data_IF_295705412129
#
_entry.id   IF_295705412129
#
_cell.length_a   1.000
_cell.length_b   1.000
_cell.length_c   1.000
_cell.angle_alpha   90.00
_cell.angle_beta   90.00
_cell.angle_gamma   90.00
#
_symmetry.space_group_name_H-M   'P 1'
#
loop_
_entity.id
_entity.type
_entity.pdbx_description
1 polymer ?
#
# COMPACT_ATOMS: atom_id res chain seq x y z
N UNK A 1 17.34 26.18 -21.98
CA UNK A 1 16.50 25.40 -21.33
C UNK A 1 16.91 24.80 -20.91
N UNK A 2 17.00 24.90 -19.76
CA UNK A 2 16.83 23.75 -18.82
C UNK A 2 15.49 22.37 -18.38
N UNK A 3 16.24 21.24 -18.50
CA UNK A 3 15.37 20.48 -18.15
C UNK A 3 15.11 19.95 -17.03
N UNK A 4 13.84 20.05 -16.30
CA UNK A 4 13.67 19.76 -14.91
C UNK A 4 13.90 18.25 -15.11
N UNK A 5 14.94 17.88 -13.98
CA UNK A 5 15.01 16.65 -13.62
C UNK A 5 13.88 16.22 -12.96
N UNK A 6 13.39 14.59 -12.89
CA UNK A 6 12.49 14.54 -11.76
C UNK A 6 12.66 14.55 -10.67
N UNK A 7 11.96 15.07 -9.92
CA UNK A 7 12.60 15.54 -8.63
C UNK A 7 11.50 13.96 -7.77
N UNK A 8 12.41 13.24 -6.96
CA UNK A 8 11.54 12.33 -6.20
C UNK A 8 11.01 12.60 -5.50
N UNK A 9 9.85 11.97 -5.31
CA UNK A 9 8.40 11.93 -4.75
C UNK A 9 9.03 12.15 -2.77
N UNK A 10 7.91 12.67 -2.68
CA UNK A 10 7.96 13.45 -0.65
C UNK A 10 7.43 11.63 -0.60
N UNK A 11 7.98 11.44 0.61
CA UNK A 11 6.92 10.11 1.55
C UNK A 11 5.63 9.73 1.26
N UNK A 12 4.62 11.18 1.74
CA UNK A 12 3.68 11.38 1.24
C UNK A 12 2.89 10.76 -0.04
N UNK A 13 3.99 10.81 -1.16
CA UNK A 13 3.50 11.03 -2.27
C UNK A 13 3.67 9.65 -2.91
N UNK A 14 5.14 9.28 -1.98
CA UNK A 14 5.39 7.45 -2.69
C UNK A 14 4.21 6.53 -1.81
N UNK A 15 4.00 7.09 0.22
CA UNK A 15 2.73 6.04 0.38
C UNK A 15 1.09 6.29 -0.82
N UNK A 16 1.07 7.54 -1.12
CA UNK A 16 -0.47 7.87 -1.93
C UNK A 16 0.15 6.59 -2.91
N UNK A 17 0.93 6.93 -4.09
CA UNK A 17 1.38 6.04 -5.37
C UNK A 17 1.16 4.47 -4.75
N UNK A 18 1.89 3.81 -3.42
CA UNK A 18 1.76 2.53 -3.04
C UNK A 18 0.08 2.19 -2.58
N UNK A 19 -0.44 2.74 -2.40
CA UNK A 19 -2.19 2.73 -1.81
C UNK A 19 -2.64 2.46 -2.89
N UNK A 20 -2.67 3.32 -4.04
CA UNK A 20 -2.89 2.83 -5.34
C UNK A 20 -2.88 2.32 -5.91
N UNK A 21 -2.05 1.57 -5.86
CA UNK A 21 -1.37 0.48 -6.89
C UNK A 21 -2.30 -1.05 -5.83
N UNK A 22 -1.79 -1.04 -4.60
CA UNK A 22 -2.75 -1.63 -3.32
C UNK A 22 -4.40 -2.12 -3.98
N UNK A 23 -5.37 -0.71 -4.32
CA UNK A 23 -6.47 -1.09 -4.92
C UNK A 23 -6.41 -1.45 -5.83
N UNK A 24 -5.50 -1.03 -7.14
CA UNK A 24 -5.47 -2.18 -8.13
C UNK A 24 -5.41 -3.15 -8.35
N UNK A 25 -4.72 -3.80 -7.40
CA UNK A 25 -4.95 -5.27 -6.61
C UNK A 25 -5.98 -5.33 -6.35
N UNK A 26 -6.73 -4.86 -5.75
CA UNK A 26 -8.12 -5.49 -5.39
C UNK A 26 -9.24 -5.05 -6.30
N UNK A 27 -9.03 -4.57 -7.18
CA UNK A 27 -10.24 -4.39 -8.35
C UNK A 27 -9.70 -5.07 -8.57
N UNK A 28 -8.63 -5.51 -9.42
CA UNK A 28 -8.34 -6.95 -10.54
C UNK A 28 -8.33 -8.47 -9.71
N UNK A 29 -8.78 -7.99 -8.30
CA UNK A 29 -9.62 -9.26 -7.86
C UNK A 29 -8.65 -10.50 -7.15
N UNK A 30 -7.57 -9.80 -7.15
CA UNK A 30 -6.58 -10.38 -6.00
C UNK A 30 -6.62 -10.86 -4.72
N UNK A 31 -6.54 -11.83 -4.25
CA UNK A 31 -6.82 -12.39 -2.96
C UNK A 31 -5.90 -12.53 -1.34
N UNK A 32 -6.57 -12.20 -0.58
CA UNK A 32 -5.58 -12.39 0.68
C UNK A 32 -4.66 -10.97 0.90
N UNK A 33 -5.55 -9.91 0.09
CA UNK A 33 -5.00 -8.61 0.30
C UNK A 33 -5.12 -8.38 1.91
N UNK A 34 -4.15 -7.64 2.57
CA UNK A 34 -3.61 -7.12 3.75
C UNK A 34 -2.79 -5.96 3.27
N UNK A 35 -3.34 -4.80 4.80
CA UNK A 35 -2.32 -4.17 4.68
C UNK A 35 -1.37 -3.63 5.57
N UNK A 36 -0.17 -4.47 5.60
CA UNK A 36 0.88 -4.43 6.56
C UNK A 36 1.51 -3.07 6.81
N UNK A 37 1.80 -2.04 6.10
CA UNK A 37 2.34 -0.77 6.29
C UNK A 37 1.43 -0.10 7.19
N UNK A 38 1.73 0.16 7.94
CA UNK A 38 1.32 1.28 9.45
C UNK A 38 0.84 2.93 8.46
N UNK A 39 2.46 2.78 7.67
CA UNK A 39 2.42 4.33 6.84
C UNK A 39 1.11 4.50 6.13
N UNK A 40 0.77 3.66 5.15
CA UNK A 40 0.20 3.37 4.14
C UNK A 40 -1.30 3.41 5.07
N UNK A 41 -1.56 2.53 5.96
CA UNK A 41 -2.67 2.86 6.49
C UNK A 41 -3.58 4.15 7.32
N UNK A 42 -2.51 4.82 8.15
CA UNK A 42 -2.59 5.85 8.13
C UNK A 42 -2.74 6.86 7.13
N UNK A 43 -2.46 6.77 5.76
CA UNK A 43 -3.30 7.42 4.89
C UNK A 43 -4.08 7.39 4.10
N UNK A 44 -4.51 5.53 4.26
CA UNK A 44 -5.69 5.18 3.66
C UNK A 44 -7.30 5.47 5.12
N UNK A 45 -6.61 6.02 6.23
CA UNK A 45 -7.31 6.34 7.12
C UNK A 45 -7.72 7.57 6.99
N UNK A 46 -6.52 8.43 6.68
CA UNK A 46 -6.84 10.27 6.70
C UNK A 46 -7.63 10.25 5.27
N UNK A 47 -7.52 9.73 4.06
CA UNK A 47 -8.10 9.76 2.88
C UNK A 47 -9.99 9.65 3.01
N UNK A 48 -9.94 8.52 3.64
CA UNK A 48 -11.36 8.21 4.14
C UNK A 48 -12.40 9.26 4.61
N UNK A 49 -11.69 9.99 5.72
CA UNK A 49 -12.18 10.87 6.49
C UNK A 49 -12.88 11.53 5.52
N UNK A 50 -12.54 11.87 4.17
CA UNK A 50 -12.90 12.57 3.00
C UNK A 50 -13.40 12.03 1.95
N UNK A 51 -15.13 11.68 2.01
CA UNK A 51 -15.95 10.80 1.20
C UNK A 51 -15.62 11.06 -0.55
N UNK A 52 -15.78 12.37 -0.69
CA UNK A 52 -15.46 13.14 -2.37
C UNK A 52 -14.14 12.77 -2.85
N UNK A 53 -13.15 12.96 -1.87
CA UNK A 53 -11.85 12.88 -2.20
C UNK A 53 -11.38 11.16 -2.34
N UNK A 54 -12.25 10.53 -1.52
CA UNK A 54 -11.45 8.91 -1.23
C UNK A 54 -12.29 7.88 -2.79
N UNK A 55 -13.52 8.85 -2.90
CA UNK A 55 -14.49 8.07 -3.87
C UNK A 55 -13.52 8.46 -5.22
N UNK A 56 -12.65 9.58 -5.66
CA UNK A 56 -11.99 10.26 -6.67
C UNK A 56 -10.56 9.24 -6.45
N UNK A 57 -9.68 9.02 -5.62
CA UNK A 57 -8.53 8.39 -5.60
C UNK A 57 -9.00 7.09 -6.00
N UNK A 58 -10.03 6.46 -5.11
CA UNK A 58 -10.21 4.87 -5.51
C UNK A 58 -10.53 4.71 -7.39
N UNK A 59 -11.49 5.57 -7.73
CA UNK A 59 -11.86 5.89 -9.25
C UNK A 59 -10.80 6.27 -10.38
N UNK A 60 -9.67 6.52 -9.52
CA UNK A 60 -7.79 6.96 -10.17
C UNK A 60 -7.16 5.30 -10.28
N UNK A 61 -7.06 4.83 -9.23
CA UNK A 61 -6.56 3.91 -9.04
C UNK A 61 -7.11 2.76 -9.76
N UNK A 62 -8.29 2.23 -9.18
CA UNK A 62 -8.81 1.28 -8.94
C UNK A 62 -10.22 1.12 -9.85
N UNK A 63 -10.68 2.20 -10.41
CA UNK A 63 -12.14 1.84 -11.31
C UNK A 63 -13.23 1.96 -10.15
N UNK A 64 -12.99 1.32 -9.32
CA UNK A 64 -14.27 0.83 -7.75
C UNK A 64 -13.52 1.62 -7.24
N UNK A 65 -14.73 1.69 -6.21
CA UNK A 65 -14.73 2.01 -4.79
C UNK A 65 -14.38 1.16 -3.62
N UNK A 66 -13.34 1.18 -3.17
CA UNK A 66 -12.53 0.22 -2.58
C UNK A 66 -13.25 0.03 -1.18
N UNK A 67 -13.74 -0.85 -0.04
CA UNK A 67 -14.01 -0.99 1.27
C UNK A 67 -12.66 -0.40 1.77
N UNK A 68 -13.19 0.08 3.17
CA UNK A 68 -11.87 -0.20 4.13
C UNK A 68 -12.94 -1.31 5.22
N UNK A 69 -12.31 -2.38 5.65
CA UNK A 69 -12.37 -3.07 6.71
C UNK A 69 -11.90 -3.43 8.46
N UNK A 70 -12.10 -3.33 9.05
CA UNK A 70 -11.02 -3.65 10.24
C UNK A 70 -11.13 -5.36 9.99
N UNK A 71 -9.93 -5.41 10.41
CA UNK A 71 -9.34 -7.31 10.23
C UNK A 71 -7.66 -7.02 10.61
N UNK A 72 -7.73 -7.22 11.78
CA UNK A 72 -6.50 -7.84 12.66
C UNK A 72 -5.40 -8.91 12.53
N UNK A 73 -4.55 -9.11 11.68
CA UNK A 73 -3.68 -10.54 11.55
C UNK A 73 -2.11 -10.25 11.79
N UNK A 74 -1.78 -11.50 11.65
CA UNK A 74 -0.11 -11.43 11.67
C UNK A 74 -0.26 -12.31 10.40
N UNK A 75 1.21 -12.51 9.90
CA UNK A 75 2.35 -13.50 9.28
C UNK A 75 2.73 -13.50 7.86
N UNK A 76 2.69 -14.19 6.90
CA UNK A 76 2.95 -13.37 5.76
C UNK A 76 2.99 -12.97 4.46
N UNK A 77 2.93 -11.90 3.97
CA UNK A 77 2.53 -11.47 2.80
C UNK A 77 2.36 -11.89 1.73
N UNK A 78 1.34 -12.59 1.41
CA UNK A 78 0.83 -13.39 0.35
C UNK A 78 0.86 -12.91 -1.67
N UNK A 79 0.27 -11.90 -1.11
CA UNK A 79 0.18 -11.18 -2.32
C UNK A 79 1.39 -10.16 -2.49
N UNK A 80 2.44 -10.33 -2.54
CA UNK A 80 4.05 -9.48 -2.42
C UNK A 80 4.13 -9.94 -4.47
N UNK A 81 3.61 -11.10 -4.30
CA UNK A 81 4.73 -12.01 -5.93
C UNK A 81 3.46 -11.09 -7.04
N UNK A 82 2.11 -11.06 -6.90
CA UNK A 82 1.39 -10.36 -8.19
C UNK A 82 1.68 -9.13 -7.68
N UNK A 83 1.56 -8.31 -6.35
CA UNK A 83 2.19 -6.74 -6.50
C UNK A 83 3.30 -6.59 -7.47
N UNK A 84 4.53 -7.32 -7.05
CA UNK A 84 5.71 -7.44 -8.25
C UNK A 84 5.60 -7.79 -9.64
N UNK A 85 4.78 -8.78 -9.98
CA UNK A 85 4.59 -8.95 -11.73
C UNK A 85 4.48 -7.61 -12.24
N UNK A 86 3.42 -6.57 -11.32
CA UNK A 86 2.76 -5.48 -12.11
C UNK A 86 3.35 -3.98 -11.80
N UNK A 87 3.66 -4.13 -10.53
CA UNK A 87 4.64 -2.63 -10.72
C UNK A 87 6.46 -2.81 -9.87
N UNK A 88 6.88 -4.24 -10.16
CA UNK A 88 8.40 -4.45 -9.22
C UNK A 88 8.58 -4.42 -8.42
N UNK A 89 9.30 -4.65 -7.68
CA UNK A 89 9.90 -4.22 -5.92
C UNK A 89 8.93 -3.50 -5.06
N UNK A 90 8.59 -3.60 -4.01
CA UNK A 90 7.94 -3.14 -3.00
C UNK A 90 8.62 -1.90 -2.30
N UNK A 91 8.44 -0.79 -2.99
CA UNK A 91 8.82 0.63 -2.20
C UNK A 91 9.24 0.52 -0.76
N UNK A 92 9.96 1.19 0.07
CA UNK A 92 10.50 1.18 1.52
C UNK A 92 9.72 1.76 2.22
N UNK A 93 8.11 2.28 1.39
CA UNK A 93 7.16 2.65 2.43
C UNK A 93 6.59 1.70 2.71
N UNK A 94 6.47 0.47 2.03
CA UNK A 94 5.39 -0.80 2.41
C UNK A 94 6.09 -1.05 4.12
N UNK A 95 7.67 -1.06 4.11
CA UNK A 95 7.99 -1.37 5.60
C UNK A 95 8.03 -0.03 6.67
N UNK A 96 7.26 0.90 6.26
CA UNK A 96 7.45 2.44 7.73
C UNK A 96 6.24 2.03 8.10
N UNK A 97 6.91 1.95 9.72
CA UNK A 97 5.20 2.21 10.88
C UNK A 97 4.79 3.94 10.04
N UNK A 98 3.85 4.34 11.08
CA UNK A 98 3.07 5.51 11.08
C UNK A 98 3.84 6.75 10.94
N UNK A 99 4.73 6.98 11.63
CA UNK A 99 6.09 7.62 11.85
C UNK A 99 7.08 8.21 10.65
N UNK A 100 6.43 7.22 9.76
CA UNK A 100 7.81 6.85 8.64
C UNK A 100 8.87 6.33 9.22
N UNK A 101 9.28 5.70 10.33
CA UNK A 101 10.35 5.23 10.74
C UNK A 101 10.81 3.27 9.92
N UNK A 102 12.18 3.29 8.91
CA UNK A 102 11.79 1.96 8.36
C UNK A 102 11.83 1.03 9.40
N UNK A 103 11.13 0.08 9.31
CA UNK A 103 11.87 -1.52 9.94
C UNK A 103 12.93 -1.82 8.92
N UNK A 104 13.98 -1.83 9.12
CA UNK A 104 15.54 -2.41 8.27
C UNK A 104 15.51 -3.95 8.40
N UNK A 105 15.00 -4.33 9.26
CA UNK A 105 14.93 -5.73 9.17
C UNK A 105 13.95 -6.59 8.13
N UNK A 106 12.76 -6.08 8.50
CA UNK A 106 11.41 -6.50 7.57
C UNK A 106 11.87 -6.35 6.53
N UNK A 107 12.80 -5.12 6.13
CA UNK A 107 13.17 -4.62 4.81
C UNK A 107 13.96 -5.27 4.04
N UNK A 108 14.88 -6.12 4.76
CA UNK A 108 16.43 -6.70 4.54
C UNK A 108 16.37 -8.06 4.50
N UNK A 109 15.06 -8.50 5.18
CA UNK A 109 14.74 -9.59 4.61
C UNK A 109 13.69 -9.78 3.18
N UNK A 110 13.15 -8.87 3.25
CA UNK A 110 12.52 -8.97 1.43
C UNK A 110 14.00 -8.61 0.79
N UNK A 111 14.49 -7.87 0.72
CA UNK A 111 15.65 -7.35 -0.24
C UNK A 111 16.21 -8.78 -0.56
N UNK A 112 16.31 -9.77 0.61
CA UNK A 112 17.44 -10.76 0.33
C UNK A 112 16.94 -12.13 0.23
N UNK A 113 15.41 -11.91 -0.53
CA UNK A 113 14.28 -13.24 -0.26
C UNK A 113 13.06 -12.99 -1.49
N UNK A 114 13.19 -11.87 -1.23
CA UNK A 114 11.87 -11.42 -2.08
C UNK A 114 10.32 -12.02 -1.28
N UNK A 115 10.23 -12.17 0.12
CA UNK A 115 9.44 -12.64 1.57
C UNK A 115 9.28 -11.88 2.20
N UNK A 116 8.19 -11.43 2.85
CA UNK A 116 8.04 -10.84 4.09
C UNK A 116 7.02 -11.73 5.00
N UNK A 117 7.60 -12.53 5.39
CA UNK A 117 7.28 -13.30 6.56
C UNK A 117 6.49 -13.11 7.84
N UNK A 118 7.08 -11.77 8.44
CA UNK A 118 6.53 -11.34 9.96
C UNK A 118 6.02 -10.18 9.56
N UNK A 119 5.21 -9.75 9.14
CA UNK A 119 4.08 -8.64 9.22
C UNK A 119 2.46 -8.65 10.38
N UNK A 120 2.17 -7.37 10.16
CA UNK A 120 1.01 -7.34 11.09
C UNK A 120 0.27 -6.64 10.10
N UNK A 121 -1.01 -6.83 10.49
CA UNK A 121 -2.40 -5.61 9.51
C UNK A 121 -3.19 -5.25 10.68
N UNK A 122 -3.66 -4.02 11.05
CA UNK A 122 -4.93 -3.91 11.08
C UNK A 122 -6.39 -3.81 10.63
N UNK A 123 -6.03 -3.53 8.86
CA UNK A 123 -6.92 -3.58 7.99
C UNK A 123 -6.71 -3.93 6.20
N UNK A 124 -8.05 -4.63 5.85
CA UNK A 124 -8.26 -5.30 4.47
C UNK A 124 -8.93 -4.36 3.86
N UNK A 125 -8.70 -4.70 2.78
CA UNK A 125 -9.41 -4.30 1.12
C UNK A 125 -10.91 -4.93 0.99
N UNK A 126 -12.39 -4.37 1.30
CA UNK A 126 -13.67 -4.46 1.69
C UNK A 126 -14.46 -4.70 0.36
N UNK A 127 -15.79 -4.76 -0.33
CA UNK A 127 -16.31 -4.42 -0.78
C UNK A 127 -16.84 -3.12 -0.27
N UNK A 128 -17.13 -1.88 -0.72
CA UNK A 128 -17.78 -0.71 -0.29
C UNK A 128 -18.96 -1.37 -0.34
N UNK A 129 -19.51 -0.79 1.20
CA UNK A 129 -21.00 -1.07 1.31
C UNK A 129 -21.74 0.05 1.69
#
# INVERSE_FOLDING_TARGET
>A
MTALSPTKPSLLQSAQIELGRFFQLFAEGVKGLNMPSRLIDSIWHKLYTDPAKYQNFCKEHGGVVVGHSPAKGEGAIHWIHEYEKRFGQLHPVWFMDDQGNLDENAYHEYLTTGEWTRASWDCTPGKHE
#
